data_IF_370348046154
#
_entry.id   IF_370348046154
#
_cell.length_a   1.000
_cell.length_b   1.000
_cell.length_c   1.000
_cell.angle_alpha   90.00
_cell.angle_beta   90.00
_cell.angle_gamma   90.00
#
_symmetry.space_group_name_H-M   'P 1'
#
loop_
_entity.id
_entity.type
_entity.pdbx_description
1 polymer ?
#
# COMPACT_ATOMS: atom_id res chain seq x y z
N UNK A 1 16.36 15.73 -11.19
CA UNK A 1 16.40 14.54 -10.42
C UNK A 1 16.50 13.67 -11.43
N UNK A 2 15.09 13.56 -12.21
CA UNK A 2 14.84 12.44 -13.09
C UNK A 2 16.08 12.47 -14.29
N UNK A 3 16.40 13.23 -15.01
CA UNK A 3 17.23 13.02 -15.73
C UNK A 3 18.92 12.37 -15.34
N UNK A 4 19.11 13.04 -13.90
CA UNK A 4 20.56 11.98 -13.25
C UNK A 4 19.96 10.52 -12.81
N UNK A 5 19.22 10.27 -12.44
CA UNK A 5 18.69 8.66 -12.41
C UNK A 5 18.52 8.10 -13.23
N UNK A 6 18.05 8.93 -14.47
CA UNK A 6 17.92 7.91 -16.00
C UNK A 6 19.24 7.67 -16.28
N UNK A 7 20.39 8.98 -16.02
CA UNK A 7 21.69 8.46 -16.87
C UNK A 7 22.74 7.35 -16.00
N UNK A 8 22.21 7.07 -14.41
CA UNK A 8 22.45 6.19 -13.80
C UNK A 8 22.14 5.26 -13.88
N UNK A 9 21.07 4.98 -14.48
CA UNK A 9 20.37 3.30 -14.66
C UNK A 9 20.66 3.04 -16.22
N UNK A 10 20.85 4.02 -17.27
CA UNK A 10 21.48 3.32 -18.37
C UNK A 10 22.83 2.58 -18.31
N UNK A 11 23.65 3.26 -17.01
CA UNK A 11 24.55 2.72 -17.29
C UNK A 11 25.08 1.61 -16.19
N UNK A 12 24.20 1.36 -15.37
CA UNK A 12 24.01 0.16 -14.52
C UNK A 12 22.42 -0.66 -14.53
N UNK A 13 22.19 -1.09 -16.06
CA UNK A 13 20.83 -1.92 -16.13
C UNK A 13 20.88 -2.96 -15.50
N UNK A 14 21.40 -3.70 -14.74
CA UNK A 14 21.31 -4.98 -13.93
C UNK A 14 20.88 -4.54 -12.23
N UNK A 15 21.24 -3.47 -11.93
CA UNK A 15 21.05 -2.48 -11.02
C UNK A 15 19.55 -2.73 -10.10
N UNK A 16 19.25 -3.40 -9.49
CA UNK A 16 17.67 -3.56 -8.95
C UNK A 16 17.26 -2.44 -8.48
N UNK A 17 17.91 -2.27 -7.10
CA UNK A 17 17.88 -0.85 -6.52
C UNK A 17 17.48 -0.09 -7.18
N UNK A 18 18.59 0.42 -7.96
CA UNK A 18 18.34 1.61 -9.43
C UNK A 18 17.27 1.60 -9.89
N UNK A 19 16.67 0.23 -10.77
CA UNK A 19 15.44 -0.05 -11.21
C UNK A 19 13.90 0.29 -10.35
N UNK A 20 14.41 0.14 -8.73
CA UNK A 20 13.20 0.55 -7.95
C UNK A 20 13.01 1.71 -7.67
N UNK A 21 14.22 2.64 -7.88
CA UNK A 21 14.16 3.93 -7.90
C UNK A 21 13.89 4.73 -9.33
N UNK A 22 14.31 4.29 -10.14
CA UNK A 22 13.64 4.64 -11.92
C UNK A 22 12.00 4.63 -11.33
N UNK A 23 11.33 3.42 -11.11
CA UNK A 23 9.89 2.88 -11.05
C UNK A 23 9.12 3.53 -10.12
N UNK A 24 9.79 4.13 -8.70
CA UNK A 24 9.50 5.01 -7.90
C UNK A 24 9.39 6.69 -8.48
N UNK A 25 10.10 7.45 -9.47
CA UNK A 25 10.26 8.01 -9.75
C UNK A 25 9.16 7.87 -11.23
N UNK A 26 9.07 7.63 -11.65
CA UNK A 26 7.83 7.16 -12.89
C UNK A 26 6.39 6.96 -12.14
N UNK A 27 6.44 6.37 -10.63
CA UNK A 27 5.08 6.06 -9.94
C UNK A 27 4.53 7.75 -10.14
N UNK A 28 5.54 8.63 -9.32
CA UNK A 28 5.48 9.59 -8.70
C UNK A 28 5.27 11.00 -9.86
N UNK A 29 5.36 10.83 -11.11
CA UNK A 29 5.22 11.20 -12.46
C UNK A 29 3.69 10.86 -13.09
N UNK A 30 3.29 9.93 -12.58
CA UNK A 30 2.04 9.27 -13.11
C UNK A 30 2.13 8.64 -14.17
N UNK A 31 3.64 7.84 -14.44
CA UNK A 31 3.76 7.40 -16.16
C UNK A 31 4.00 5.61 -15.37
N UNK A 32 2.80 5.69 -14.94
CA UNK A 32 1.79 3.95 -13.99
C UNK A 32 2.75 2.71 -15.30
N UNK A 33 2.77 2.75 -16.79
CA UNK A 33 3.27 1.99 -17.69
C UNK A 33 4.39 1.59 -17.43
N UNK A 34 5.09 2.43 -17.24
CA UNK A 34 6.59 2.07 -16.97
C UNK A 34 7.42 2.03 -15.44
N UNK A 35 6.10 2.58 -14.40
CA UNK A 35 6.66 2.00 -13.32
C UNK A 35 5.79 0.82 -12.77
N UNK A 36 5.55 0.01 -13.85
CA UNK A 36 4.59 -1.52 -13.56
C UNK A 36 5.37 -2.47 -14.23
N UNK A 37 5.80 -1.94 -15.49
CA UNK A 37 7.48 -2.64 -16.15
C UNK A 37 8.32 -3.08 -15.75
N UNK A 38 9.04 -2.03 -14.83
CA UNK A 38 10.13 -1.94 -13.57
C UNK A 38 9.92 -2.54 -12.85
N UNK A 39 9.03 -2.37 -11.55
CA UNK A 39 8.59 -3.17 -10.54
C UNK A 39 8.19 -4.64 -10.67
N UNK A 40 7.59 -4.86 -12.19
CA UNK A 40 7.54 -6.71 -11.92
C UNK A 40 9.10 -6.83 -12.91
N UNK A 41 10.03 -6.47 -13.25
CA UNK A 41 11.39 -6.84 -13.92
C UNK A 41 11.75 -7.27 -12.34
N UNK A 42 11.90 -6.26 -11.10
CA UNK A 42 12.60 -6.70 -9.88
C UNK A 42 11.32 -7.56 -9.07
N UNK A 43 10.14 -7.80 -8.79
CA UNK A 43 9.53 -8.89 -8.76
C UNK A 43 9.84 -10.20 -9.05
N UNK A 44 10.52 -10.29 -10.55
CA UNK A 44 10.61 -11.67 -10.98
C UNK A 44 12.22 -11.76 -10.89
N UNK A 45 12.69 -10.73 -10.56
CA UNK A 45 14.30 -11.30 -10.37
C UNK A 45 14.76 -11.50 -8.88
N UNK A 46 14.34 -10.37 -7.92
CA UNK A 46 14.12 -10.13 -6.43
C UNK A 46 12.84 -10.28 -5.89
N UNK A 47 11.94 -11.23 -5.61
CA UNK A 47 10.60 -10.86 -5.20
C UNK A 47 10.65 -10.80 -3.69
N UNK A 48 10.51 -9.15 -3.51
CA UNK A 48 10.33 -8.80 -2.47
C UNK A 48 8.96 -7.96 -2.04
N UNK A 49 8.91 -7.97 -0.64
CA UNK A 49 7.87 -7.24 0.02
C UNK A 49 7.25 -6.14 -0.66
N UNK A 50 8.30 -5.01 -0.58
CA UNK A 50 8.22 -3.77 -0.99
C UNK A 50 7.84 -3.63 -2.83
N UNK A 51 8.21 -4.10 -3.60
CA UNK A 51 8.23 -4.46 -4.85
C UNK A 51 6.74 -4.88 -5.39
N UNK A 52 6.38 -6.20 -4.57
CA UNK A 52 4.74 -6.65 -4.46
C UNK A 52 4.17 -5.46 -4.31
N UNK A 53 4.37 -4.82 -2.93
CA UNK A 53 3.02 -3.40 -2.73
C UNK A 53 3.37 -2.52 -4.16
N UNK A 54 4.41 -1.56 -4.66
CA UNK A 54 4.59 -0.51 -5.29
C UNK A 54 4.19 -1.26 -6.44
N UNK A 55 3.93 -2.22 -6.66
CA UNK A 55 3.64 -3.16 -8.35
C UNK A 55 1.99 -3.10 -8.27
N UNK A 56 1.73 -3.26 -7.03
CA UNK A 56 0.09 -3.48 -6.51
C UNK A 56 -0.31 -1.77 -6.82
N UNK A 57 0.62 -0.37 -6.01
CA UNK A 57 0.13 1.01 -6.20
C UNK A 57 0.02 0.74 -7.51
N UNK A 58 1.04 0.48 -8.46
CA UNK A 58 1.01 1.56 -9.78
C UNK A 58 -0.18 0.43 -10.52
N UNK A 59 -0.61 -0.43 -10.20
CA UNK A 59 -1.87 -1.03 -11.05
C UNK A 59 -3.26 -0.27 -10.42
N UNK A 60 -3.26 -0.02 -9.13
CA UNK A 60 -4.28 1.10 -8.57
C UNK A 60 -4.48 2.39 -9.59
N UNK A 61 -3.22 2.93 -9.10
CA UNK A 61 -3.06 4.33 -10.16
C UNK A 61 -3.62 4.67 -11.51
N UNK A 62 -3.25 3.41 -12.23
CA UNK A 62 -3.43 3.34 -13.62
C UNK A 62 -4.96 2.87 -13.64
N UNK A 63 -5.57 2.17 -13.05
CA UNK A 63 -6.80 1.58 -12.75
C UNK A 63 -8.02 3.04 -12.46
N UNK A 64 -7.61 3.50 -11.83
CA UNK A 64 -8.06 5.38 -10.98
C UNK A 64 -8.12 6.30 -12.55
N UNK A 65 -7.05 5.90 -13.35
CA UNK A 65 -6.97 7.04 -14.08
C UNK A 65 -7.84 7.19 -15.34
N UNK A 66 -8.82 8.41 -15.26
CA UNK A 66 -9.90 8.74 -16.00
C UNK A 66 -9.98 7.72 -17.61
N UNK A 67 -8.90 8.05 -18.12
CA UNK A 67 -8.91 7.96 -19.39
C UNK A 67 -8.51 6.09 -19.76
N UNK A 68 -8.66 5.43 -17.94
CA UNK A 68 -7.75 3.69 -18.87
C UNK A 68 -9.40 2.88 -18.73
N UNK A 69 -9.35 2.41 -20.19
CA UNK A 69 -10.39 1.45 -20.79
C UNK A 69 -10.29 0.04 -19.86
N UNK A 70 -9.10 -0.37 -19.10
CA UNK A 70 -9.32 -1.55 -18.76
C UNK A 70 -9.06 -1.70 -17.18
N UNK A 71 -9.87 -0.83 -16.53
CA UNK A 71 -10.46 -0.62 -15.17
C UNK A 71 -10.00 -2.07 -14.64
N UNK A 72 -11.13 -2.80 -14.64
CA UNK A 72 -11.31 -4.27 -14.15
C UNK A 72 -9.70 -5.07 -14.12
N UNK A 73 -9.44 -5.21 -15.11
CA UNK A 73 -8.18 -6.17 -15.39
C UNK A 73 -7.32 -5.57 -14.34
N UNK A 74 -6.80 -4.45 -14.49
CA UNK A 74 -5.99 -3.79 -13.71
C UNK A 74 -6.62 -3.52 -12.13
N UNK A 75 -7.74 -3.30 -11.84
CA UNK A 75 -7.92 -4.00 -10.31
C UNK A 75 -7.79 -5.29 -10.29
N UNK A 76 -7.99 -6.10 -10.92
CA UNK A 76 -7.85 -7.79 -10.41
C UNK A 76 -6.33 -8.02 -10.17
N UNK A 77 -5.13 -7.84 -11.12
CA UNK A 77 -3.80 -7.41 -11.06
C UNK A 77 -3.49 -6.13 -9.93
N UNK A 78 -3.75 -5.54 -9.16
CA UNK A 78 -3.49 -4.89 -7.99
C UNK A 78 -3.92 -5.83 -7.50
N UNK A 79 -5.39 -6.54 -7.20
CA UNK A 79 -5.50 -7.39 -6.02
C UNK A 79 -4.64 -8.67 -5.84
N UNK A 80 -4.36 -9.23 -7.22
CA UNK A 80 -3.26 -10.04 -6.90
C UNK A 80 -1.93 -10.01 -6.05
N UNK A 81 -1.34 -8.46 -6.63
CA UNK A 81 0.20 -8.48 -5.64
C UNK A 81 -0.07 -8.07 -4.61
N UNK A 82 -1.14 -7.27 -4.20
CA UNK A 82 -1.48 -6.78 -2.81
C UNK A 82 -1.76 -7.87 -2.10
N UNK A 83 -2.54 -9.42 -2.59
CA UNK A 83 -2.85 -10.75 -1.68
C UNK A 83 -1.39 -11.33 -1.35
N UNK A 84 -0.68 -11.45 -2.55
CA UNK A 84 0.85 -12.12 -1.93
C UNK A 84 1.79 -11.17 -1.19
N UNK A 85 1.73 -9.42 -1.17
CA UNK A 85 1.89 -9.43 -0.03
C UNK A 85 1.58 -9.08 1.43
N UNK A 86 0.32 -9.15 1.45
CA UNK A 86 -0.08 -9.59 2.76
C UNK A 86 0.30 -10.64 3.34
N UNK A 87 0.28 -11.67 2.33
CA UNK A 87 0.72 -13.30 2.74
C UNK A 87 2.07 -13.06 3.25
N UNK A 88 2.73 -12.52 2.50
CA UNK A 88 4.70 -12.19 3.56
C UNK A 88 4.05 -11.06 4.36
N UNK A 89 3.62 -10.28 5.00
CA UNK A 89 3.50 -9.31 6.02
C UNK A 89 2.88 -10.10 7.16
N UNK A 90 1.71 -10.71 6.70
CA UNK A 90 1.87 -11.73 7.49
C UNK A 90 2.47 -12.64 8.46
N UNK A 91 3.28 -13.42 7.32
CA UNK A 91 4.31 -14.62 8.09
C UNK A 91 5.65 -13.72 8.84
N UNK A 92 5.51 -12.09 8.54
CA UNK A 92 7.14 -11.41 9.48
C UNK A 92 5.86 -10.75 10.87
N UNK A 93 4.55 -11.07 11.17
CA UNK A 93 4.37 -10.58 12.02
C UNK A 93 3.22 -9.34 12.04
N UNK A 94 3.50 -8.44 10.30
CA UNK A 94 3.21 -7.36 10.26
C UNK A 94 1.96 -7.06 9.45
N UNK A 95 0.63 -8.05 10.12
CA UNK A 95 -0.33 -8.27 9.20
C UNK A 95 -1.39 -6.92 9.93
N UNK A 96 -0.73 -5.95 10.90
CA UNK A 96 -1.57 -4.42 10.82
C UNK A 96 -1.77 -3.80 9.57
N UNK A 97 -0.14 -4.50 8.73
CA UNK A 97 0.01 -2.70 8.29
C UNK A 97 -0.31 -3.07 6.93
N UNK A 98 -0.22 -4.62 6.65
CA UNK A 98 -0.92 -5.34 5.53
C UNK A 98 -2.19 -5.05 5.29
N UNK A 99 -2.95 -5.04 5.92
CA UNK A 99 -4.53 -5.23 6.57
C UNK A 99 -5.29 -3.84 6.28
N UNK A 100 -4.08 -2.37 6.64
CA UNK A 100 -4.61 -0.93 6.28
C UNK A 100 -4.22 -1.17 4.91
N UNK A 101 -2.91 -1.52 4.38
CA UNK A 101 -2.90 -1.35 3.09
C UNK A 101 -3.67 -1.82 1.96
N UNK A 102 -4.34 -2.88 2.33
CA UNK A 102 -5.37 -3.46 2.10
C UNK A 102 -6.81 -2.94 1.51
N UNK A 103 -7.33 -2.03 2.79
CA UNK A 103 -7.81 -1.28 2.78
C UNK A 103 -8.04 -0.27 2.13
N UNK A 104 -6.93 0.77 2.06
CA UNK A 104 -6.40 1.35 1.21
C UNK A 104 -6.55 1.23 -0.40
N UNK A 105 -6.38 0.08 -0.60
CA UNK A 105 -6.52 -0.22 -2.03
C UNK A 105 -7.79 -0.16 -2.81
N UNK A 106 -8.85 -1.35 -1.56
CA UNK A 106 -9.95 -0.86 -1.89
C UNK A 106 -10.87 0.26 -2.06
N UNK A 107 -10.24 1.03 -0.70
CA UNK A 107 -10.83 2.34 -0.59
C UNK A 107 -10.45 3.43 -2.21
N UNK A 108 -9.47 3.61 -2.83
CA UNK A 108 -9.09 3.93 -3.79
C UNK A 108 -9.84 3.20 -4.65
N UNK A 109 -9.97 2.43 -4.85
CA UNK A 109 -10.75 1.66 -6.52
C UNK A 109 -12.39 1.98 -5.96
N UNK A 110 -12.91 2.72 -4.98
CA UNK A 110 -13.91 2.62 -4.70
C UNK A 110 -15.20 1.59 -4.10
N UNK A 111 -14.08 0.84 -3.45
CA UNK A 111 -15.15 -0.92 -3.08
C UNK A 111 -14.78 -0.10 -1.61
N UNK A 112 -16.20 0.49 -0.95
CA UNK A 112 -16.05 1.49 0.59
C UNK A 112 -16.58 0.25 1.37
N UNK A 113 -17.17 -0.76 0.80
CA UNK A 113 -17.53 -2.00 1.63
C UNK A 113 -16.57 -2.92 2.03
N UNK A 114 -15.61 -3.36 1.00
CA UNK A 114 -14.63 -4.17 1.17
C UNK A 114 -13.31 -3.02 2.27
N UNK A 115 -13.13 -2.05 2.03
CA UNK A 115 -12.16 -0.91 2.57
C UNK A 115 -12.68 -1.18 4.26
N UNK A 116 -13.84 -0.88 4.23
CA UNK A 116 -14.32 -1.02 6.04
C UNK A 116 -14.01 -2.33 6.60
N UNK A 117 -14.00 -3.20 5.69
CA UNK A 117 -14.62 -4.59 6.18
C UNK A 117 -11.93 -4.99 6.80
N UNK A 118 -11.54 -4.30 5.86
CA UNK A 118 -10.37 -4.37 6.01
C UNK A 118 -9.67 -3.26 6.96
N UNK A 119 -10.52 -2.07 7.45
CA UNK A 119 -9.97 -1.27 8.70
C UNK A 119 -10.31 -2.17 9.76
N UNK A 120 -11.51 -2.26 10.00
CA UNK A 120 -12.18 -3.55 11.11
C UNK A 120 -11.06 -4.60 11.50
N UNK A 121 -10.47 -5.10 10.64
CA UNK A 121 -9.90 -6.16 10.63
C UNK A 121 -8.29 -5.21 11.28
N UNK A 122 -7.64 -4.35 10.41
CA UNK A 122 -6.86 -3.33 10.97
C UNK A 122 -6.84 -3.13 12.52
N UNK A 123 -7.90 -2.45 12.68
CA UNK A 123 -8.47 -1.67 14.27
C UNK A 123 -8.10 -3.23 15.20
N UNK A 124 -8.49 -4.65 14.95
CA UNK A 124 -8.53 -5.67 15.99
C UNK A 124 -7.26 -6.09 15.85
N UNK A 125 -6.66 -5.82 15.16
CA UNK A 125 -5.24 -6.69 14.85
C UNK A 125 -4.47 -5.73 15.72
N UNK A 126 -3.37 -6.88 17.18
CA UNK A 126 -2.42 -6.34 18.25
C UNK A 126 -1.59 -5.43 17.38
N UNK A 127 -0.86 -4.39 17.98
CA UNK A 127 0.20 -3.21 17.44
C UNK A 127 1.56 -4.25 16.94
N UNK A 128 2.26 -4.02 16.44
CA UNK A 128 3.32 -4.99 16.07
C UNK A 128 4.62 -4.57 16.65
N UNK A 129 5.31 -5.87 16.97
CA UNK A 129 6.42 -5.45 17.56
C UNK A 129 7.78 -5.07 16.59
N UNK A 130 7.94 -4.21 16.44
CA UNK A 130 9.44 -3.52 15.90
C UNK A 130 10.78 -4.10 16.67
N UNK A 131 11.41 -4.45 16.27
CA UNK A 131 13.00 -4.78 16.91
C UNK A 131 14.28 -3.54 16.06
N UNK A 132 14.58 -2.76 16.45
CA UNK A 132 16.25 -1.94 16.10
C UNK A 132 17.46 -1.99 16.95
N UNK A 133 18.32 -2.69 16.08
CA UNK A 133 19.24 -3.12 16.32
C UNK A 133 18.87 -4.71 18.02
N UNK A 134 18.04 -5.23 17.58
CA UNK A 134 17.70 -5.70 18.96
C UNK A 134 16.81 -5.52 20.05
N UNK A 135 16.52 -4.20 20.18
CA UNK A 135 16.13 -3.70 21.02
C UNK A 135 14.63 -3.48 20.79
N UNK A 136 12.89 -4.04 21.33
CA UNK A 136 12.37 -3.37 21.14
C UNK A 136 11.63 -2.37 21.37
N UNK A 137 10.95 -1.88 20.15
CA UNK A 137 10.23 -0.35 20.27
C UNK A 137 9.05 -0.32 20.50
N UNK A 138 8.71 0.77 20.69
CA UNK A 138 7.16 0.36 21.48
C UNK A 138 6.15 0.60 19.93
N UNK A 139 5.27 -0.46 20.46
CA UNK A 139 4.34 -0.91 19.16
C UNK A 139 3.46 0.09 18.59
N UNK A 140 2.95 1.17 20.16
CA UNK A 140 1.97 2.36 19.77
C UNK A 140 3.00 3.08 18.47
N UNK A 141 3.69 3.23 18.87
CA UNK A 141 4.56 3.83 17.31
C UNK A 141 4.03 3.46 15.78
N UNK A 142 4.69 2.42 15.87
CA UNK A 142 4.20 1.60 14.66
C UNK A 142 2.57 1.18 14.44
N UNK A 143 1.44 1.67 15.41
CA UNK A 143 0.25 1.32 15.02
C UNK A 143 -0.19 2.07 13.99
N UNK A 144 -1.17 1.58 12.86
CA UNK A 144 -1.34 1.47 12.02
C UNK A 144 -3.25 1.71 12.53
N UNK A 145 -3.92 1.86 13.69
CA UNK A 145 -4.71 1.96 13.90
C UNK A 145 -5.63 3.04 13.94
N UNK A 146 -4.58 4.12 13.79
CA UNK A 146 -5.65 6.03 13.80
C UNK A 146 -5.67 6.07 11.98
N UNK A 147 -4.88 5.37 11.51
CA UNK A 147 -4.41 6.00 10.34
C UNK A 147 -6.18 5.27 9.71
N UNK A 148 -6.30 3.79 9.84
CA UNK A 148 -7.11 3.26 9.74
C UNK A 148 -8.36 3.71 9.99
N UNK A 149 -8.51 3.81 11.14
CA UNK A 149 -9.91 4.81 12.00
C UNK A 149 -10.42 6.06 11.14
N UNK A 150 -8.86 6.62 10.74
CA UNK A 150 -9.26 8.27 10.23
C UNK A 150 -10.10 7.83 9.05
N UNK A 151 -9.79 6.52 7.64
CA UNK A 151 -10.54 6.45 6.70
C UNK A 151 -11.44 5.97 6.80
N UNK A 152 -11.63 5.16 7.98
CA UNK A 152 -13.01 4.45 8.05
C UNK A 152 -13.50 5.22 8.20
N UNK A 153 -13.52 6.49 9.02
CA UNK A 153 -14.68 7.54 9.48
C UNK A 153 -15.10 8.26 8.64
N UNK A 154 -14.28 8.34 7.44
CA UNK A 154 -14.30 9.10 6.22
C UNK A 154 -15.18 8.32 5.64
N UNK A 155 -15.18 6.83 5.41
CA UNK A 155 -16.56 6.26 4.25
C UNK A 155 -17.76 6.67 5.29
N UNK A 156 -18.34 6.38 6.78
CA UNK A 156 -19.59 6.15 7.57
C UNK A 156 -19.96 7.21 8.09
N UNK A 157 -19.13 8.48 7.91
CA UNK A 157 -19.41 9.95 9.05
C UNK A 157 -21.16 10.18 8.19
N UNK A 158 -21.24 10.02 7.11
CA UNK A 158 -22.73 10.54 6.65
C UNK A 158 -24.23 9.79 6.61
N UNK A 159 -23.40 8.07 7.06
CA UNK A 159 -24.03 7.03 6.97
C UNK A 159 -24.55 6.91 8.61
N UNK A 160 -23.59 6.91 9.37
CA UNK A 160 -23.32 6.34 10.43
C UNK A 160 -22.30 7.09 11.69
N UNK A 161 -22.61 8.55 11.57
CA UNK A 161 -22.34 9.29 12.84
C UNK A 161 -21.84 8.93 13.73
N UNK A 162 -22.23 8.31 14.92
CA UNK A 162 -22.47 8.02 15.75
C UNK A 162 -21.02 6.86 16.07
N UNK A 163 -21.40 6.13 15.30
CA UNK A 163 -20.07 4.89 15.25
C UNK A 163 -19.02 5.97 14.53
N UNK A 164 -18.76 6.68 13.84
CA UNK A 164 -17.87 7.77 13.48
C UNK A 164 -17.00 8.39 14.69
N UNK A 165 -17.79 9.46 15.28
CA UNK A 165 -17.56 10.03 16.84
C UNK A 165 -16.88 8.89 17.84
N UNK A 166 -17.38 7.66 17.89
CA UNK A 166 -16.78 6.43 18.64
C UNK A 166 -15.17 5.74 18.62
N UNK A 167 -15.02 5.26 16.95
CA UNK A 167 -14.13 5.50 16.52
C UNK A 167 -12.82 6.65 17.02
N UNK A 168 -13.49 7.72 16.58
CA UNK A 168 -12.49 9.06 16.55
C UNK A 168 -11.91 9.22 18.07
N UNK A 169 -12.77 8.63 18.92
CA UNK A 169 -12.58 9.18 20.36
C UNK A 169 -11.51 7.41 21.25
N UNK A 170 -11.72 6.38 20.64
CA UNK A 170 -11.48 5.47 20.58
C UNK A 170 -9.70 5.26 20.31
N UNK A 171 -9.61 5.86 18.74
CA UNK A 171 -8.22 5.75 18.26
C UNK A 171 -7.10 6.89 17.95
N UNK A 172 -8.24 8.18 17.35
CA UNK A 172 -7.58 9.11 17.29
C UNK A 172 -7.42 10.32 18.27
N UNK A 173 -7.31 10.08 19.25
CA UNK A 173 -6.94 10.92 20.67
C UNK A 173 -5.53 10.76 20.75
N UNK A 174 -4.80 11.76 20.79
CA UNK A 174 -3.59 12.04 21.52
C UNK A 174 -3.26 12.33 22.70
#
# INVERSE_FOLDING_TARGET
MQRFIDRLYTKNLDNLQLKMLVANNALGSGSYKTAIYLYNQVDQTYPNTLAKLSLGVAFVGLACKKTSSDRIPLGVRALAKFTEYMHAREAEGLGQEAYYNIGRMFHGLGFFTQAVYWYERCLKTPDPVVYRNGVPLPGDTYSMKPLAALNYIDIIKKNNPLRARQLRKTFCVL
#
